data_IF_200690446141
#
_entry.id   IF_200690446141
#
_cell.length_a   1.000
_cell.length_b   1.000
_cell.length_c   1.000
_cell.angle_alpha   90.00
_cell.angle_beta   90.00
_cell.angle_gamma   90.00
#
_symmetry.space_group_name_H-M   'P 1'
#
loop_
_entity.id
_entity.type
_entity.pdbx_description
1 polymer ?
#
# COMPACT_ATOMS: atom_id res chain seq x y z
N UNK A 1 -6.38 11.27 5.64
CA UNK A 1 -5.88 11.05 5.02
C UNK A 1 -4.23 11.71 4.11
N UNK A 2 -5.36 11.65 3.24
CA UNK A 2 -4.53 12.64 2.26
C UNK A 2 -3.81 14.00 2.66
N UNK A 3 -4.13 14.73 3.77
CA UNK A 3 -3.91 15.68 4.67
C UNK A 3 -2.50 15.73 4.87
N UNK A 4 -2.19 14.51 5.61
CA UNK A 4 -1.04 13.95 6.23
C UNK A 4 -0.30 12.80 5.77
N UNK A 5 -0.43 12.96 4.88
CA UNK A 5 0.21 11.66 3.88
C UNK A 5 1.65 12.31 3.18
N UNK A 6 2.62 12.16 3.70
CA UNK A 6 4.14 12.54 2.90
C UNK A 6 4.34 12.30 1.07
N UNK A 7 4.43 13.24 0.52
CA UNK A 7 4.91 12.66 -0.93
C UNK A 7 5.63 11.56 -1.59
N UNK A 8 6.33 11.08 -0.63
CA UNK A 8 6.89 9.58 -0.37
C UNK A 8 6.02 8.18 0.32
N UNK A 9 4.81 8.72 0.78
CA UNK A 9 4.19 7.86 1.49
C UNK A 9 2.75 7.19 0.58
N UNK A 10 2.49 6.12 1.09
CA UNK A 10 1.53 5.56 0.22
C UNK A 10 0.94 5.11 1.16
N UNK A 11 -1.09 4.64 0.67
CA UNK A 11 -1.82 4.21 1.52
C UNK A 11 -2.56 2.68 0.69
N UNK A 12 -2.97 1.95 1.93
CA UNK A 12 -3.54 0.53 1.65
C UNK A 12 -5.01 0.48 2.64
N UNK A 13 -5.71 0.20 1.08
CA UNK A 13 -7.27 0.15 1.98
C UNK A 13 -7.59 -1.44 1.66
N UNK A 14 -7.57 -2.12 2.82
CA UNK A 14 -8.42 -3.69 2.22
C UNK A 14 -10.00 -3.13 2.51
N UNK A 15 -10.38 -4.19 1.60
CA UNK A 15 -12.11 -3.71 1.51
C UNK A 15 -12.88 -4.96 1.32
N UNK A 16 -13.68 -5.74 1.81
CA UNK A 16 -14.62 -6.88 0.79
C UNK A 16 -15.00 -6.50 -0.50
N UNK A 17 -15.43 -7.41 -1.52
CA UNK A 17 -15.89 -7.15 -2.56
C UNK A 17 -17.32 -6.90 -2.91
N UNK A 18 -18.11 -6.26 -1.53
CA UNK A 18 -18.82 -5.37 -1.73
C UNK A 18 -19.35 -4.12 -1.26
N UNK A 19 -17.56 -3.35 -1.28
CA UNK A 19 -17.45 -2.08 -1.05
C UNK A 19 -16.22 -1.28 -2.05
N UNK A 20 -16.03 -2.50 -2.50
CA UNK A 20 -14.33 -1.66 -2.90
C UNK A 20 -14.11 -0.93 -3.99
N UNK A 21 -15.06 -1.48 -4.91
CA UNK A 21 -15.28 -0.54 -6.31
C UNK A 21 -15.91 1.00 -5.64
N UNK A 22 -16.89 0.88 -5.10
CA UNK A 22 -17.45 2.12 -4.57
C UNK A 22 -16.05 3.08 -4.01
N UNK A 23 -15.35 2.19 -3.08
CA UNK A 23 -14.29 3.09 -2.32
C UNK A 23 -13.00 3.26 -2.84
N UNK A 24 -12.95 2.77 -4.30
CA UNK A 24 -11.90 2.71 -5.43
C UNK A 24 -12.56 3.94 -6.26
N UNK A 25 -13.36 4.72 -6.51
CA UNK A 25 -14.19 5.89 -7.17
C UNK A 25 -13.79 7.07 -6.07
N UNK A 26 -13.84 6.90 -4.73
CA UNK A 26 -13.82 7.52 -3.68
C UNK A 26 -12.32 7.93 -3.42
N UNK A 27 -11.37 7.04 -3.55
CA UNK A 27 -10.04 7.00 -3.53
C UNK A 27 -9.44 7.87 -4.44
N UNK A 28 -10.09 7.54 -5.54
CA UNK A 28 -9.81 8.29 -6.68
C UNK A 28 -9.94 9.85 -6.98
N UNK A 29 -10.99 10.01 -6.51
CA UNK A 29 -11.52 11.36 -6.09
C UNK A 29 -10.61 12.11 -5.11
N UNK A 30 -10.35 11.46 -4.01
CA UNK A 30 -9.35 11.76 -3.22
C UNK A 30 -7.79 12.20 -3.60
N UNK A 31 -7.43 11.03 -3.93
CA UNK A 31 -6.18 11.01 -4.38
C UNK A 31 -5.53 10.81 -5.42
N UNK A 32 -6.33 10.94 -6.16
CA UNK A 32 -6.36 11.39 -7.86
C UNK A 32 -6.32 9.59 -8.33
N UNK A 33 -6.55 9.57 -9.48
CA UNK A 33 -6.69 8.66 -10.22
C UNK A 33 -5.20 7.54 -10.93
N UNK A 34 -4.66 8.55 -11.18
CA UNK A 34 -2.98 8.01 -11.53
C UNK A 34 -2.08 8.15 -9.72
N UNK A 35 -2.36 8.56 -8.97
CA UNK A 35 -2.48 7.70 -7.62
C UNK A 35 -2.18 6.35 -7.38
N UNK A 36 -3.32 5.59 -8.46
CA UNK A 36 -3.87 4.22 -7.84
C UNK A 36 -2.20 3.41 -8.64
N UNK A 37 -1.90 2.49 -7.92
CA UNK A 37 -0.57 1.63 -8.13
C UNK A 37 -0.84 -0.01 -8.58
N UNK A 38 -2.17 -0.95 -8.45
CA UNK A 38 -2.34 -1.66 -8.59
C UNK A 38 -3.50 -2.20 -7.44
N UNK A 39 -3.98 -3.07 -7.69
CA UNK A 39 -4.87 -4.22 -6.61
C UNK A 39 -4.54 -5.39 -6.37
N UNK A 40 -4.49 -5.61 -5.32
CA UNK A 40 -3.69 -6.78 -4.31
C UNK A 40 -4.81 -7.60 -3.79
N UNK A 41 -5.01 -8.62 -4.62
CA UNK A 41 -5.54 -10.07 -4.55
C UNK A 41 -5.41 -10.76 -3.28
N UNK A 42 -5.66 -11.00 -2.09
CA UNK A 42 -5.26 -12.08 -1.18
C UNK A 42 -6.56 -12.86 -0.82
N UNK A 43 -5.54 -14.38 -0.76
CA UNK A 43 -6.39 -15.06 -0.77
C UNK A 43 -6.63 -15.50 0.81
N UNK A 44 -7.99 -15.43 1.64
CA UNK A 44 -8.82 -15.52 2.61
C UNK A 44 -9.02 -16.14 3.22
N UNK A 45 -9.17 -17.68 2.42
CA UNK A 45 -10.18 -18.77 2.30
C UNK A 45 -9.61 -19.42 1.60
N UNK A 46 -9.66 -20.40 2.09
CA UNK A 46 -10.45 -22.16 1.17
C UNK A 46 -11.29 -22.32 0.49
N UNK A 47 -11.04 -22.56 -0.60
CA UNK A 47 -12.78 -22.76 -1.41
C UNK A 47 -13.51 -23.83 -0.27
N UNK A 48 -14.96 -23.60 -0.34
CA UNK A 48 -15.90 -24.75 0.59
C UNK A 48 -16.62 -25.28 -0.72
N UNK A 49 -16.82 -26.64 -0.37
CA UNK A 49 -17.86 -27.28 -1.88
C UNK A 49 -19.71 -26.92 -1.62
N UNK A 50 -19.60 -26.19 -0.84
CA UNK A 50 -20.86 -25.73 -0.45
C UNK A 50 -21.53 -24.66 -1.71
N UNK A 51 -20.89 -24.44 -2.37
CA UNK A 51 -21.15 -22.80 -3.66
C UNK A 51 -22.23 -23.57 -4.44
N UNK A 52 -23.06 -23.31 -4.40
CA UNK A 52 -24.52 -23.88 -5.73
C UNK A 52 -24.84 -23.25 -6.63
N UNK A 53 -24.29 -21.40 -6.52
CA UNK A 53 -24.74 -20.57 -7.18
C UNK A 53 -23.56 -19.64 -8.00
N UNK A 54 -22.79 -19.59 -7.19
CA UNK A 54 -21.86 -18.60 -7.52
C UNK A 54 -19.94 -19.17 -7.32
N UNK A 55 -19.35 -18.72 -7.68
CA UNK A 55 -17.49 -18.92 -7.63
C UNK A 55 -17.62 -18.16 -6.01
N UNK A 56 -16.66 -19.27 -5.29
CA UNK A 56 -16.30 -19.40 -3.86
C UNK A 56 -15.99 -18.06 -3.74
N UNK A 57 -16.26 -17.26 -2.63
CA UNK A 57 -15.38 -15.92 -2.67
C UNK A 57 -14.36 -16.00 -1.55
N UNK A 58 -13.21 -16.59 -2.09
CA UNK A 58 -11.92 -16.99 -1.81
C UNK A 58 -11.03 -15.78 -1.21
N UNK A 59 -11.09 -14.83 -2.04
CA UNK A 59 -10.33 -13.62 -1.94
C UNK A 59 -11.01 -12.22 -1.80
N UNK A 60 -10.22 -11.69 -1.28
CA UNK A 60 -10.55 -10.03 -1.02
C UNK A 60 -9.74 -9.03 -1.49
N UNK A 61 -9.67 -7.52 -1.72
CA UNK A 61 -9.02 -6.22 -2.68
C UNK A 61 -8.37 -6.01 -1.54
N UNK A 62 -7.06 -5.33 -1.55
CA UNK A 62 -6.44 -4.54 -1.13
C UNK A 62 -6.24 -3.57 -2.24
N UNK A 63 -6.48 -2.11 -2.16
CA UNK A 63 -5.80 -1.24 -2.84
C UNK A 63 -5.08 -0.17 -2.88
N UNK A 64 -4.13 -0.81 -3.30
CA UNK A 64 -2.57 0.21 -3.08
C UNK A 64 -2.49 1.52 -3.94
N UNK A 65 -2.53 2.76 -3.20
CA UNK A 65 -2.01 4.07 -3.61
C UNK A 65 -0.97 4.56 -3.45
N UNK A 66 -0.18 5.43 -3.95
CA UNK A 66 1.04 5.63 -3.61
C UNK A 66 1.18 7.26 -4.35
N UNK A 67 2.29 7.96 -3.34
CA UNK A 67 2.36 9.51 -4.10
C UNK A 67 3.21 9.30 -5.13
N UNK A 68 3.57 10.34 -5.99
CA UNK A 68 4.42 10.17 -6.94
C UNK A 68 6.08 9.88 -6.56
N UNK A 69 6.57 10.44 -5.30
CA UNK A 69 7.44 10.27 -4.54
C UNK A 69 7.50 8.58 -3.97
N UNK A 70 6.89 8.04 -3.93
CA UNK A 70 6.75 6.93 -3.15
C UNK A 70 7.56 6.02 -3.03
N UNK A 71 7.89 6.08 -1.42
CA UNK A 71 9.01 4.35 -1.41
C UNK A 71 8.21 3.33 -1.77
N UNK A 72 9.45 2.22 -2.59
CA UNK A 72 8.87 1.02 -3.06
C UNK A 72 9.76 0.04 -2.56
N UNK A 73 10.11 -0.48 -1.81
CA UNK A 73 10.71 -1.88 -1.67
C UNK A 73 10.49 -3.16 -2.30
N UNK A 74 11.38 -4.11 -3.88
CA UNK A 74 10.74 -4.54 -4.39
C UNK A 74 10.54 -5.67 -3.33
N UNK A 75 9.64 -6.66 -3.03
CA UNK A 75 9.68 -8.02 -1.63
C UNK A 75 10.26 -9.42 -2.79
N UNK A 76 10.27 -10.50 -2.50
CA UNK A 76 11.62 -11.54 -3.26
C UNK A 76 10.88 -12.05 -2.03
N UNK A 77 10.58 -13.56 -2.58
CA UNK A 77 10.16 -14.79 -2.72
C UNK A 77 11.69 -15.81 -3.18
N UNK A 78 12.14 -16.84 -2.62
CA UNK A 78 12.45 -17.86 -3.25
C UNK A 78 12.12 -18.68 -4.65
N UNK A 79 12.68 -19.23 -5.33
CA UNK A 79 11.94 -19.75 -6.85
C UNK A 79 11.88 -21.05 -6.21
N UNK A 80 10.73 -20.96 -6.70
CA UNK A 80 9.83 -22.05 -6.85
C UNK A 80 10.53 -23.50 -7.46
N UNK A 81 10.43 -24.41 -6.46
CA UNK A 81 11.05 -26.32 -6.91
C UNK A 81 11.27 -26.27 -8.23
N UNK A 82 9.93 -26.14 -8.66
CA UNK A 82 10.05 -26.25 -10.34
C UNK A 82 10.76 -25.23 -11.13
N UNK A 83 10.50 -24.13 -10.69
CA UNK A 83 11.30 -23.15 -11.51
C UNK A 83 12.61 -23.20 -11.52
N UNK A 84 13.45 -23.75 -9.99
CA UNK A 84 14.69 -23.97 -10.33
C UNK A 84 15.23 -25.07 -10.89
N UNK A 85 14.45 -26.68 -10.69
CA UNK A 85 14.84 -27.54 -11.63
C UNK A 85 14.18 -27.45 -12.86
N UNK A 86 13.81 -26.72 -13.65
CA UNK A 86 13.46 -26.16 -14.99
C UNK A 86 14.20 -25.18 -15.90
N UNK A 87 15.04 -23.77 -14.74
CA UNK A 87 15.98 -23.65 -15.15
C UNK A 87 17.43 -23.39 -14.84
N UNK A 88 17.74 -24.01 -13.59
CA UNK A 88 19.18 -23.82 -13.07
C UNK A 88 19.68 -25.43 -13.16
N UNK A 89 20.08 -25.80 -14.54
CA UNK A 89 20.09 -27.20 -14.85
C UNK A 89 22.03 -27.35 -14.89
N UNK A 90 22.45 -26.25 -15.27
CA UNK A 90 24.13 -26.35 -14.97
C UNK A 90 24.71 -26.21 -14.44
N UNK A 91 25.80 -26.80 -13.99
CA UNK A 91 26.90 -26.54 -12.92
C UNK A 91 28.22 -27.44 -13.46
N UNK A 92 28.96 -26.39 -13.13
CA UNK A 92 31.06 -26.29 -13.79
C UNK A 92 31.65 -26.89 -12.64
N UNK A 93 31.08 -27.39 -11.66
CA UNK A 93 31.73 -28.11 -10.59
C UNK A 93 33.02 -26.78 -9.78
N UNK A 94 32.63 -25.38 -10.28
CA UNK A 94 33.40 -24.19 -9.64
C UNK A 94 33.20 -23.94 -8.36
N UNK A 95 32.48 -24.75 -7.69
CA UNK A 95 31.85 -24.69 -6.16
C UNK A 95 30.46 -23.37 -6.06
N UNK A 96 30.26 -22.72 -7.05
CA UNK A 96 29.47 -21.75 -7.32
C UNK A 96 27.74 -22.46 -7.18
N UNK A 97 27.71 -23.57 -7.41
CA UNK A 97 26.52 -24.20 -7.58
C UNK A 97 25.35 -23.79 -9.01
N UNK A 98 24.35 -24.14 -8.83
CA UNK A 98 23.55 -24.20 -9.75
C UNK A 98 23.59 -23.31 -10.61
N UNK A 99 23.39 -22.61 -12.06
CA UNK A 99 23.13 -21.88 -13.18
C UNK A 99 22.40 -21.52 -13.78
N UNK A 100 21.70 -20.74 -14.90
CA UNK A 100 20.88 -21.03 -15.70
C UNK A 100 21.46 -20.32 -16.64
N UNK A 101 21.20 -19.98 -18.19
CA UNK A 101 21.56 -19.22 -19.10
C UNK A 101 21.02 -17.76 -19.76
N UNK A 102 21.47 -17.01 -19.52
CA UNK A 102 21.02 -15.53 -19.71
C UNK A 102 21.53 -14.94 -20.98
N UNK A 103 20.75 -14.08 -21.90
CA UNK A 103 20.37 -13.51 -23.13
C UNK A 103 21.81 -12.61 -22.87
N UNK A 104 22.85 -12.22 -23.49
CA UNK A 104 24.15 -11.64 -24.01
C UNK A 104 23.58 -10.43 -24.73
N UNK A 105 22.73 -10.44 -25.64
CA UNK A 105 22.09 -9.51 -27.03
C UNK A 105 21.52 -8.23 -26.33
N UNK A 106 21.34 -7.22 -26.95
CA UNK A 106 21.03 -6.22 -26.57
C UNK A 106 19.23 -6.46 -26.33
N UNK A 107 18.09 -5.68 -26.11
CA UNK A 107 17.24 -5.39 -26.38
C UNK A 107 16.65 -4.31 -27.78
N UNK A 108 17.99 -3.65 -27.42
CA UNK A 108 17.52 -2.17 -27.91
C UNK A 108 18.75 -1.94 -28.91
N UNK A 109 18.75 -1.09 -30.30
CA UNK A 109 20.02 -0.94 -30.71
C UNK A 109 21.23 -0.01 -29.85
N UNK A 110 22.16 -0.74 -29.59
CA UNK A 110 23.08 -0.18 -29.19
C UNK A 110 24.46 0.15 -30.00
N UNK A 111 24.60 1.01 -31.02
CA UNK A 111 25.73 1.19 -32.10
C UNK A 111 26.99 0.74 -31.78
N UNK A 112 27.45 1.30 -30.71
CA UNK A 112 29.25 1.11 -29.87
C UNK A 112 29.09 0.23 -29.17
N UNK A 113 28.38 -0.94 -29.00
CA UNK A 113 28.78 -2.19 -28.28
C UNK A 113 28.16 -3.32 -29.60
N UNK A 114 28.82 -2.98 -30.78
CA UNK A 114 28.52 -3.96 -32.10
C UNK A 114 30.36 -4.47 -32.11
N UNK A 115 30.22 -5.09 -31.69
CA UNK A 115 32.27 -5.43 -31.81
C UNK A 115 32.21 -7.09 -31.73
N UNK A 116 33.53 -7.70 -32.38
CA UNK A 116 33.64 -8.81 -32.52
C UNK A 116 34.03 -9.57 -30.82
N UNK A 117 33.42 -10.87 -30.29
CA UNK A 117 34.24 -10.82 -29.53
C UNK A 117 34.35 -12.72 -29.34
N UNK A 118 35.86 -13.02 -29.71
CA UNK A 118 36.61 -13.83 -29.80
C UNK A 118 35.98 -14.66 -30.74
N UNK A 119 35.43 -14.60 -32.12
CA UNK A 119 35.11 -14.48 -33.22
C UNK A 119 33.87 -15.12 -33.07
N UNK A 120 33.12 -14.51 -32.56
CA UNK A 120 31.70 -14.57 -32.22
C UNK A 120 31.08 -13.39 -32.56
N UNK A 121 30.23 -13.27 -33.56
CA UNK A 121 29.87 -12.09 -34.25
C UNK A 121 28.96 -11.11 -33.63
N UNK A 122 28.92 -9.96 -33.31
CA UNK A 122 27.63 -9.24 -32.49
C UNK A 122 26.34 -9.63 -32.84
N UNK A 123 25.44 -9.46 -31.83
CA UNK A 123 24.00 -9.29 -32.25
C UNK A 123 23.62 -8.41 -32.67
N UNK A 124 22.56 -8.34 -33.97
CA UNK A 124 22.36 -7.52 -34.85
C UNK A 124 21.55 -5.87 -34.15
N UNK A 125 21.06 -5.94 -33.03
CA UNK A 125 21.32 -4.55 -31.73
C UNK A 125 22.68 -4.42 -30.77
N UNK A 126 23.46 -4.82 -31.41
CA UNK A 126 24.57 -5.18 -30.50
C UNK A 126 24.67 -5.85 -29.17
N UNK A 127 25.84 -6.02 -28.72
CA UNK A 127 26.09 -6.58 -27.25
C UNK A 127 25.46 -5.83 -26.10
N UNK A 128 24.88 -6.42 -24.86
CA UNK A 128 24.32 -5.84 -23.84
C UNK A 128 25.37 -5.28 -23.22
N UNK A 129 26.57 -5.69 -22.80
CA UNK A 129 27.84 -5.19 -22.13
C UNK A 129 28.53 -4.13 -23.18
N UNK A 130 29.62 -3.29 -22.65
CA UNK A 130 30.37 -2.94 -23.07
C UNK A 130 31.99 -3.90 -23.06
N UNK A 131 33.02 -4.02 -24.00
CA UNK A 131 33.80 -4.69 -24.48
C UNK A 131 35.06 -4.87 -22.72
N UNK A 132 35.04 -3.45 -22.25
CA UNK A 132 35.44 -4.17 -20.49
C UNK A 132 34.57 -4.60 -20.11
N UNK A 133 33.34 -4.49 -19.53
CA UNK A 133 32.55 -5.18 -18.80
C UNK A 133 32.33 -7.07 -19.34
N UNK A 134 32.66 -6.58 -20.97
CA UNK A 134 32.80 -8.07 -21.17
C UNK A 134 33.49 -9.34 -20.86
N UNK A 135 35.00 -8.34 -20.96
CA UNK A 135 36.31 -9.13 -20.64
C UNK A 135 35.89 -9.54 -18.66
N UNK A 136 35.70 -8.54 -18.22
CA UNK A 136 35.70 -8.92 -16.60
C UNK A 136 34.95 -10.00 -16.59
N UNK A 137 33.70 -10.28 -16.95
CA UNK A 137 32.60 -11.38 -16.85
C UNK A 137 33.58 -12.65 -17.63
N UNK A 138 34.23 -12.50 -18.76
CA UNK A 138 35.27 -14.03 -18.94
C UNK A 138 35.85 -13.94 -17.88
N UNK A 139 36.51 -12.94 -17.50
CA UNK A 139 37.97 -13.48 -16.81
C UNK A 139 37.37 -14.39 -15.63
N UNK A 140 35.86 -13.71 -15.32
CA UNK A 140 35.35 -14.52 -13.21
C UNK A 140 34.84 -15.81 -14.26
N UNK A 141 34.68 -16.53 -15.36
CA UNK A 141 34.26 -17.84 -15.77
C UNK A 141 33.08 -17.69 -16.49
N UNK A 142 31.66 -16.28 -16.45
CA UNK A 142 30.57 -16.36 -16.06
C UNK A 142 30.07 -16.36 -17.24
N UNK A 143 30.71 -16.17 -18.70
CA UNK A 143 30.42 -16.52 -19.84
C UNK A 143 30.49 -18.29 -20.15
N UNK A 144 29.29 -18.96 -20.85
CA UNK A 144 29.56 -20.08 -21.41
C UNK A 144 29.38 -20.04 -22.58
N UNK A 145 30.03 -20.80 -23.51
CA UNK A 145 30.75 -20.49 -24.82
C UNK A 145 30.57 -21.57 -25.18
N UNK A 146 29.18 -21.85 -26.21
CA UNK A 146 28.75 -22.82 -26.81
C UNK A 146 29.69 -24.06 -27.95
N UNK A 147 30.07 -25.10 -27.85
CA UNK A 147 30.64 -26.17 -27.96
C UNK A 147 29.97 -27.02 -29.12
N UNK A 148 30.86 -27.54 -30.15
CA UNK A 148 30.44 -28.83 -30.70
C UNK A 148 30.61 -29.86 -29.59
N UNK A 149 29.60 -31.27 -30.09
CA UNK A 149 30.07 -32.43 -29.74
C UNK A 149 31.74 -33.07 -29.51
N UNK A 150 32.46 -32.23 -30.09
CA UNK A 150 33.89 -33.08 -30.07
C UNK A 150 34.84 -31.51 -28.95
N UNK A 151 34.35 -31.12 -28.40
CA UNK A 151 34.20 -29.80 -27.47
C UNK A 151 35.29 -28.63 -28.46
N UNK A 152 34.74 -28.40 -29.71
CA UNK A 152 35.31 -27.22 -30.43
C UNK A 152 34.41 -26.19 -30.41
N UNK A 153 34.60 -25.06 -30.15
CA UNK A 153 33.68 -23.91 -29.78
C UNK A 153 33.08 -23.67 -30.79
N UNK A 154 31.44 -23.78 -30.83
CA UNK A 154 30.45 -23.36 -31.91
C UNK A 154 30.34 -21.88 -32.48
N UNK A 155 30.74 -21.68 -33.01
CA UNK A 155 30.30 -20.02 -33.97
C UNK A 155 29.25 -19.84 -34.20
N UNK A 156 28.42 -20.73 -34.70
CA UNK A 156 26.93 -20.24 -35.04
C UNK A 156 26.30 -19.87 -34.02
N UNK A 157 26.46 -20.36 -32.92
CA UNK A 157 25.64 -19.96 -31.28
C UNK A 157 26.05 -19.16 -30.46
N UNK A 158 25.20 -18.10 -29.65
CA UNK A 158 25.80 -16.88 -29.29
C UNK A 158 26.20 -17.68 -27.66
N UNK A 159 27.06 -16.59 -27.24
CA UNK A 159 27.64 -17.05 -25.91
C UNK A 159 26.70 -16.31 -24.75
N UNK A 160 26.38 -17.22 -23.36
CA UNK A 160 25.32 -17.10 -22.56
C UNK A 160 25.93 -16.35 -21.31
N UNK A 161 24.94 -15.98 -20.36
CA UNK A 161 25.58 -15.43 -19.12
C UNK A 161 25.59 -16.56 -18.35
N UNK A 162 26.32 -17.25 -17.34
CA UNK A 162 25.80 -17.72 -16.33
C UNK A 162 25.20 -16.85 -15.23
N UNK A 163 23.84 -17.00 -14.91
CA UNK A 163 23.31 -16.69 -13.30
C UNK A 163 23.30 -17.96 -12.36
N UNK A 164 23.79 -17.56 -11.56
CA UNK A 164 23.79 -18.80 -10.37
C UNK A 164 23.06 -18.29 -9.53
N UNK A 165 22.22 -19.37 -9.14
CA UNK A 165 20.60 -19.79 -8.10
C UNK A 165 21.32 -18.59 -6.97
N UNK A 166 22.24 -19.32 -6.20
CA UNK A 166 22.91 -18.32 -4.98
C UNK A 166 22.95 -17.17 -5.15
N UNK A 167 22.99 -16.49 -6.08
CA UNK A 167 23.18 -15.04 -6.42
C UNK A 167 22.37 -14.55 -6.67
N UNK A 168 20.72 -15.07 -7.17
CA UNK A 168 19.31 -14.51 -7.53
C UNK A 168 18.77 -13.94 -5.64
N UNK A 169 18.27 -12.73 -6.03
CA UNK A 169 16.91 -12.82 -4.89
C UNK A 169 16.01 -13.56 -4.25
N UNK A 170 15.45 -14.11 -5.68
CA UNK A 170 14.61 -14.40 -5.68
C UNK A 170 13.47 -14.16 -6.90
N UNK A 171 12.37 -14.62 -6.67
CA UNK A 171 11.31 -14.05 -7.62
C UNK A 171 10.93 -12.77 -7.14
N UNK A 172 10.12 -11.88 -7.61
CA UNK A 172 9.58 -10.25 -7.07
C UNK A 172 8.04 -11.03 -6.89
N UNK A 173 7.60 -10.74 -5.83
CA UNK A 173 6.20 -11.18 -5.78
C UNK A 173 5.06 -10.44 -6.19
N UNK A 174 4.03 -10.45 -6.92
CA UNK A 174 3.17 -9.76 -7.60
C UNK A 174 2.17 -9.35 -6.90
N UNK A 175 1.51 -9.21 -7.51
CA UNK A 175 -0.26 -8.39 -6.81
C UNK A 175 -0.94 -9.70 -6.42
N UNK A 176 -0.74 -11.14 -6.36
CA UNK A 176 -1.92 -11.76 -6.10
C UNK A 176 -0.87 -12.97 -5.15
N UNK A 177 -1.35 -12.80 -3.83
CA UNK A 177 -0.98 -13.26 -2.56
C UNK A 177 -1.77 -14.66 -2.35
N UNK A 178 -0.97 -15.29 -2.76
CA UNK A 178 -1.87 -16.84 -1.78
C UNK A 178 -1.25 -17.84 -0.50
N UNK A 179 0.12 -17.00 -0.25
CA UNK A 179 1.13 -17.52 0.70
C UNK A 179 0.89 -17.21 1.78
N UNK A 180 -0.13 -16.12 1.53
CA UNK A 180 -0.19 -15.60 3.51
C UNK A 180 -1.80 -16.06 3.62
N UNK A 181 -1.32 -16.92 4.52
CA UNK A 181 -2.41 -17.90 5.17
C UNK A 181 -3.54 -16.62 6.45
N UNK A 182 -4.74 -16.84 6.39
CA UNK A 182 -5.74 -16.01 7.11
C UNK A 182 -5.54 -16.62 8.64
N UNK A 183 -6.04 -15.71 9.60
CA UNK A 183 -6.08 -16.83 11.00
C UNK A 183 -7.03 -17.73 11.57
N UNK A 184 -6.51 -18.75 11.58
CA UNK A 184 -7.18 -19.86 12.18
C UNK A 184 -7.71 -19.51 13.35
N UNK A 185 -8.34 -20.60 13.87
CA UNK A 185 -8.61 -20.72 15.62
C UNK A 185 -7.54 -21.21 16.41
N UNK A 186 -6.92 -21.66 15.95
CA UNK A 186 -5.42 -22.50 16.43
C UNK A 186 -4.13 -21.62 16.40
N UNK A 187 -4.77 -20.20 15.35
CA UNK A 187 -3.51 -19.65 15.42
C UNK A 187 -2.97 -18.98 16.62
N UNK A 188 -1.52 -18.76 16.63
CA UNK A 188 -0.60 -18.18 17.71
C UNK A 188 -1.06 -16.64 18.26
N UNK A 189 -0.93 -16.00 17.14
CA UNK A 189 -0.74 -14.52 17.29
C UNK A 189 -2.63 -14.31 17.50
N UNK A 190 -3.63 -15.22 17.46
CA UNK A 190 -5.17 -14.79 17.73
C UNK A 190 -5.54 -13.88 18.71
N UNK A 191 -6.02 -12.65 18.37
CA UNK A 191 -6.08 -11.71 20.17
C UNK A 191 -7.72 -12.19 20.85
N UNK A 192 -8.54 -12.91 19.53
CA UNK A 192 -10.40 -13.09 19.43
C UNK A 192 -10.42 -11.43 19.17
N UNK A 193 -9.88 -10.74 18.44
CA UNK A 193 -10.63 -9.88 17.80
C UNK A 193 -10.97 -9.92 16.33
N UNK A 194 -12.49 -10.17 15.64
CA UNK A 194 -13.06 -10.85 14.99
C UNK A 194 -12.57 -10.39 13.46
N UNK A 195 -12.00 -9.40 13.60
CA UNK A 195 -11.50 -8.92 11.50
C UNK A 195 -9.92 -8.68 11.92
N UNK A 196 -9.15 -9.71 12.70
CA UNK A 196 -7.76 -9.85 13.10
C UNK A 196 -6.94 -9.79 11.68
N UNK A 197 -6.27 -9.04 10.75
CA UNK A 197 -5.28 -9.67 9.98
C UNK A 197 -3.99 -10.31 10.25
N UNK A 198 -3.47 -11.64 9.33
CA UNK A 198 -2.07 -11.99 9.72
C UNK A 198 -1.16 -10.81 9.98
N UNK A 199 -0.16 -11.18 10.55
CA UNK A 199 1.15 -10.35 10.83
C UNK A 199 2.05 -10.58 9.58
N UNK A 200 1.76 -11.35 8.97
CA UNK A 200 2.87 -11.75 7.69
C UNK A 200 2.16 -11.13 6.55
N UNK A 201 0.73 -10.42 6.81
CA UNK A 201 0.13 -9.17 5.48
C UNK A 201 0.66 -7.98 6.02
N UNK A 202 0.72 -8.16 7.21
CA UNK A 202 1.04 -6.28 7.46
C UNK A 202 2.86 -6.17 7.03
N UNK A 203 3.41 -7.05 7.66
CA UNK A 203 4.88 -7.11 7.74
C UNK A 203 5.23 -6.94 6.22
N UNK A 204 4.50 -7.59 4.91
CA UNK A 204 4.76 -7.48 3.79
C UNK A 204 4.64 -6.27 3.27
N UNK A 205 3.59 -5.42 3.33
CA UNK A 205 2.68 -4.27 3.40
C UNK A 205 3.96 -3.32 3.23
N UNK A 206 4.13 -3.15 4.90
CA UNK A 206 4.82 -2.25 5.62
C UNK A 206 6.19 -2.21 4.97
N UNK A 207 7.10 -3.57 5.14
CA UNK A 207 8.39 -3.80 3.85
C UNK A 207 8.58 -3.43 2.70
N UNK A 208 7.64 -3.37 1.83
CA UNK A 208 7.22 -3.05 1.02
C UNK A 208 7.12 -1.34 0.74
N UNK A 209 6.70 -0.68 1.40
CA UNK A 209 6.12 0.78 1.32
C UNK A 209 7.00 1.63 2.62
N UNK A 210 7.85 1.35 3.03
CA UNK A 210 8.53 1.85 4.42
C UNK A 210 9.59 1.37 4.61
N UNK A 211 10.44 2.41 5.36
CA UNK A 211 11.88 2.10 5.30
C UNK A 211 11.78 2.45 7.17
N UNK A 212 12.85 1.62 8.33
CA UNK A 212 13.11 2.23 9.40
C UNK A 212 13.35 3.16 9.80
N UNK A 213 12.64 4.01 11.09
CA UNK A 213 12.50 5.04 11.34
C UNK A 213 11.21 5.54 10.25
N UNK A 214 10.37 5.15 9.32
CA UNK A 214 9.36 6.06 9.48
C UNK A 214 7.85 5.68 9.89
N UNK A 215 7.00 6.62 9.70
CA UNK A 215 6.07 6.35 10.10
C UNK A 215 4.66 5.72 9.39
N UNK A 216 4.22 4.85 10.68
CA UNK A 216 2.80 3.80 9.86
C UNK A 216 1.71 4.10 10.68
N UNK A 217 0.86 5.02 10.03
CA UNK A 217 -0.70 5.38 10.87
C UNK A 217 -1.83 3.98 10.65
N UNK A 218 -2.17 3.61 11.07
CA UNK A 218 -3.38 2.98 11.43
C UNK A 218 -4.63 3.80 12.06
N UNK A 219 -6.04 3.92 11.08
CA UNK A 219 -6.87 4.60 11.64
C UNK A 219 -7.95 3.76 12.09
N UNK A 220 -7.42 2.53 12.06
CA UNK A 220 -8.70 1.74 12.55
C UNK A 220 -7.98 -0.41 12.98
N UNK A 221 -7.05 0.49 13.98
CA UNK A 221 -6.36 -0.69 13.74
C UNK A 221 -6.64 -1.77 14.85
N UNK A 222 -7.97 -1.23 15.53
CA UNK A 222 -8.43 -2.65 15.77
C UNK A 222 -7.71 -3.56 17.15
N UNK A 223 -7.46 -4.30 17.14
CA UNK A 223 -6.71 -5.10 17.85
C UNK A 223 -5.09 -4.71 17.58
N UNK A 224 -4.40 -3.79 16.63
CA UNK A 224 -2.88 -3.24 16.78
C UNK A 224 -2.32 -4.14 15.97
N UNK A 225 -2.60 -5.29 15.18
CA UNK A 225 -1.55 -6.28 14.64
C UNK A 225 -0.50 -5.26 13.47
N UNK A 226 -1.31 -3.65 12.49
CA UNK A 226 -0.43 -2.79 11.73
C UNK A 226 0.43 -3.02 13.02
N UNK A 227 0.76 -1.90 14.59
CA UNK A 227 1.09 -1.23 15.41
C UNK A 227 2.36 -2.03 15.52
N UNK A 228 2.01 -3.49 15.82
CA UNK A 228 3.10 -4.97 16.05
C UNK A 228 3.85 -4.79 15.03
N UNK A 229 3.19 -5.17 14.18
CA UNK A 229 4.04 -5.30 12.67
C UNK A 229 5.36 -3.86 12.24
N UNK A 230 4.69 -3.07 12.59
CA UNK A 230 5.33 -1.50 12.48
C UNK A 230 6.41 -1.48 13.28
N UNK A 231 6.93 -1.94 14.91
CA UNK A 231 7.43 -2.21 15.87
C UNK A 231 8.32 -2.78 15.53
N UNK A 232 8.38 -4.24 15.24
CA UNK A 232 8.90 -5.12 14.90
C UNK A 232 9.99 -4.66 13.73
N UNK A 233 9.31 -4.20 12.49
CA UNK A 233 10.09 -4.01 11.50
C UNK A 233 10.82 -2.29 11.62
N UNK A 234 10.75 -2.11 13.20
CA UNK A 234 11.41 -0.35 13.66
C UNK A 234 10.81 1.03 13.08
N UNK A 235 9.52 0.61 12.71
CA UNK A 235 8.84 2.14 12.49
C UNK A 235 8.26 3.00 13.53
N UNK A 236 8.14 3.92 13.67
CA UNK A 236 7.19 4.63 14.11
C UNK A 236 5.87 4.62 13.91
N UNK A 237 4.89 4.50 14.89
CA UNK A 237 3.67 3.78 14.46
C UNK A 237 2.21 4.89 15.23
N UNK A 238 1.29 4.61 14.72
CA UNK A 238 0.27 5.49 15.49
C UNK A 238 -1.07 4.78 15.07
N UNK A 239 -1.59 4.34 16.33
CA UNK A 239 -3.30 3.82 16.07
C UNK A 239 -4.10 4.71 16.39
N UNK A 240 -5.45 4.20 15.98
CA UNK A 240 -6.68 5.05 16.43
C UNK A 240 -7.69 4.07 16.08
N UNK A 241 -8.46 3.60 17.29
CA UNK A 241 -9.80 2.78 17.30
C UNK A 241 -10.57 3.59 18.18
N UNK A 242 -12.31 3.25 18.24
CA UNK A 242 -13.20 3.62 19.07
C UNK A 242 -13.84 2.47 19.70
N UNK A 243 -13.27 1.50 19.00
CA UNK A 243 -14.49 0.03 19.56
C UNK A 243 -13.57 -0.07 21.30
N UNK A 244 -14.86 -0.53 22.09
CA UNK A 244 -14.30 -0.94 23.50
C UNK A 244 -13.20 -1.84 23.38
N UNK A 245 -13.60 -3.42 22.30
CA UNK A 245 -12.76 -4.22 22.16
C UNK A 245 -11.74 -3.82 21.92
N UNK A 246 -11.42 -3.18 21.08
CA UNK A 246 -9.89 -2.84 20.37
C UNK A 246 -9.16 -2.17 21.74
N UNK A 247 -9.73 -1.05 22.37
CA UNK A 247 -9.50 -0.94 23.74
C UNK A 247 -8.32 -1.61 24.16
N UNK A 248 -9.58 -2.68 24.76
CA UNK A 248 -9.18 -3.22 25.83
C UNK A 248 -8.03 -4.50 25.13
N UNK A 249 -8.30 -4.97 24.36
CA UNK A 249 -6.97 -6.00 23.75
C UNK A 249 -5.84 -5.58 23.48
N UNK A 250 -5.88 -4.23 23.07
CA UNK A 250 -4.44 -3.08 23.17
C UNK A 250 -4.07 -2.83 24.01
N UNK A 251 -4.87 -2.32 25.44
CA UNK A 251 -4.53 -2.83 26.96
C UNK A 251 -3.48 -3.78 27.42
N UNK A 252 -4.27 -5.21 27.28
CA UNK A 252 -3.86 -6.47 27.57
C UNK A 252 -2.56 -6.65 27.08
N UNK A 253 -2.64 -6.12 24.99
CA UNK A 253 -1.31 -6.66 24.60
C UNK A 253 0.04 -5.64 25.21
N UNK A 254 -0.29 -4.25 25.69
CA UNK A 254 0.76 -3.49 25.82
C UNK A 254 0.98 -3.92 27.32
N UNK A 255 0.21 -4.45 28.44
CA UNK A 255 0.80 -4.76 29.80
C UNK A 255 1.68 -6.39 29.65
N UNK A 256 0.64 -7.39 28.82
CA UNK A 256 1.43 -8.74 28.67
C UNK A 256 2.58 -8.74 27.75
N UNK A 257 2.72 -7.97 26.68
CA UNK A 257 3.90 -8.15 25.65
C UNK A 257 5.18 -6.85 26.25
N UNK A 258 5.43 -6.98 27.37
CA UNK A 258 6.24 -5.94 27.60
C UNK A 258 7.52 -5.37 26.98
N UNK A 259 7.88 -5.83 25.91
CA UNK A 259 9.02 -6.17 24.50
C UNK A 259 8.93 -5.32 23.29
N UNK A 260 7.44 -5.66 23.14
CA UNK A 260 6.93 -5.50 22.09
C UNK A 260 6.66 -3.67 22.02
N UNK A 261 6.66 -2.90 22.85
CA UNK A 261 6.17 -1.22 22.81
C UNK A 261 7.11 -0.55 23.70
N UNK A 262 7.52 0.47 23.17
CA UNK A 262 8.79 1.00 24.48
C UNK A 262 7.89 1.84 25.18
N UNK A 263 6.72 1.86 25.86
CA UNK A 263 6.52 2.22 26.70
C UNK A 263 5.15 3.52 26.21
N UNK A 264 4.56 3.02 25.32
CA UNK A 264 3.51 3.56 24.79
C UNK A 264 2.62 4.75 25.38
N UNK A 265 2.35 6.25 24.55
CA UNK A 265 1.58 7.16 25.46
C UNK A 265 -0.06 6.78 24.80
N UNK A 266 -0.71 6.65 25.37
CA UNK A 266 -2.50 6.21 25.68
C UNK A 266 -2.68 7.68 25.12
N UNK A 267 -3.46 8.27 24.27
CA UNK A 267 -4.19 9.46 24.12
C UNK A 267 -6.03 9.26 24.15
N UNK A 268 -6.53 9.84 25.13
CA UNK A 268 -8.43 9.03 25.40
C UNK A 268 -8.95 10.82 24.49
N UNK A 269 -8.02 11.67 24.70
CA UNK A 269 -8.36 13.11 24.08
C UNK A 269 -7.76 13.40 22.50
N UNK A 270 -9.15 13.47 21.62
CA UNK A 270 -8.81 13.77 20.76
C UNK A 270 -7.79 14.69 20.03
N UNK A 271 -5.98 14.48 19.40
CA UNK A 271 -4.97 15.67 19.39
C UNK A 271 -5.99 16.83 18.33
N UNK A 272 -5.77 18.32 19.12
CA UNK A 272 -6.23 19.13 17.90
C UNK A 272 -5.17 19.50 16.50
N UNK A 273 -5.51 20.00 15.63
CA UNK A 273 -5.40 20.18 14.37
C UNK A 273 -4.01 21.08 14.94
N UNK A 274 -2.60 21.07 14.45
CA UNK A 274 -1.33 21.87 14.42
C UNK A 274 -1.22 22.64 13.01
N UNK A 275 -1.12 22.02 12.36
CA UNK A 275 -1.03 22.44 10.95
C UNK A 275 -2.02 23.92 10.39
N UNK A 276 -2.95 24.10 10.98
CA UNK A 276 -3.80 25.06 10.67
C UNK A 276 -3.48 26.62 10.70
N UNK A 277 -2.74 27.00 11.62
CA UNK A 277 -2.11 28.39 11.97
C UNK A 277 -3.21 29.34 12.59
N UNK A 278 -3.31 30.91 12.44
CA UNK A 278 -4.17 31.63 12.79
C UNK A 278 -5.70 31.44 11.26
N UNK A 279 -6.45 31.28 12.17
CA UNK A 279 -7.73 30.96 11.18
C UNK A 279 -8.53 32.51 11.32
N UNK A 280 -9.06 32.44 10.30
CA UNK A 280 -10.27 33.70 10.02
C UNK A 280 -11.64 33.71 11.05
N UNK A 281 -12.21 34.17 11.03
CA UNK A 281 -13.30 34.36 12.00
C UNK A 281 -14.78 33.59 11.17
N UNK A 282 -14.89 32.25 11.33
CA UNK A 282 -16.02 31.17 10.80
C UNK A 282 -16.77 31.79 9.59
N UNK A 283 -17.46 33.50 10.86
CA UNK A 283 -18.25 34.09 9.73
C UNK A 283 -18.31 34.75 8.20
N UNK A 284 -16.65 34.78 8.16
CA UNK A 284 -16.14 34.88 6.85
C UNK A 284 -16.05 34.35 6.01
N UNK A 285 -16.55 33.14 5.45
CA UNK A 285 -16.61 31.94 4.86
C UNK A 285 -18.40 31.48 4.43
N UNK A 286 -18.99 32.59 5.21
CA UNK A 286 -20.52 32.26 4.77
C UNK A 286 -20.59 32.11 3.25
N UNK A 287 -20.39 33.63 2.64
CA UNK A 287 -20.48 33.24 1.14
C UNK A 287 -20.03 32.19 -0.06
N UNK A 288 -18.89 31.60 0.56
CA UNK A 288 -18.09 30.80 -0.18
C UNK A 288 -18.79 29.21 -0.13
N UNK A 289 -19.23 29.52 1.42
CA UNK A 289 -19.80 28.10 1.70
C UNK A 289 -21.02 28.23 1.25
N UNK A 290 -21.90 29.12 0.81
CA UNK A 290 -23.54 29.23 0.06
C UNK A 290 -23.31 28.60 -1.64
N UNK A 291 -22.16 29.20 -1.93
CA UNK A 291 -21.74 28.61 -3.06
C UNK A 291 -21.06 27.16 -3.13
N UNK A 292 -20.36 26.71 -2.38
CA UNK A 292 -20.09 24.78 -2.54
C UNK A 292 -21.56 24.07 -2.18
N UNK A 293 -22.36 24.81 -0.94
CA UNK A 293 -23.78 23.94 -1.08
C UNK A 293 -24.62 24.13 -2.04
N UNK A 294 -24.42 25.38 -2.98
CA UNK A 294 -25.43 25.60 -3.46
C UNK A 294 -26.84 26.08 -3.28
N UNK A 295 -26.59 27.33 -2.54
CA UNK A 295 -27.55 27.42 -1.42
C UNK A 295 -28.48 26.53 -0.85
N UNK A 296 -28.01 25.26 -0.27
CA UNK A 296 -28.78 24.25 0.20
C UNK A 296 -28.83 24.26 1.63
N UNK A 297 -29.51 24.05 2.68
CA UNK A 297 -29.67 24.10 4.14
C UNK A 297 -28.57 22.01 3.98
N UNK A 298 -27.76 22.02 4.87
CA UNK A 298 -27.42 20.83 5.06
C UNK A 298 -28.54 20.29 6.35
N UNK A 299 -29.09 20.45 6.78
CA UNK A 299 -30.44 19.86 7.59
C UNK A 299 -31.52 19.64 7.23
N UNK A 300 -31.79 20.21 6.21
CA UNK A 300 -33.41 19.79 6.16
C UNK A 300 -33.62 19.65 4.40
N UNK A 301 -32.10 19.98 3.63
CA UNK A 301 -31.89 19.30 2.07
C UNK A 301 -32.84 20.68 1.50
N UNK A 302 -33.34 22.13 1.97
CA UNK A 302 -34.25 22.97 1.18
C UNK A 302 -33.66 24.54 0.66
N UNK A 303 -33.56 24.97 -0.13
CA UNK A 303 -32.96 26.03 -0.78
C UNK A 303 -33.42 27.08 -0.13
N UNK A 304 -32.17 28.12 0.34
CA UNK A 304 -32.46 28.87 0.89
C UNK A 304 -32.07 30.29 0.55
N UNK A 305 -32.13 31.30 0.22
CA UNK A 305 -31.23 32.95 0.52
C UNK A 305 -30.58 33.20 1.20
N UNK A 306 -29.20 33.12 0.60
CA UNK A 306 -27.93 33.62 2.05
C UNK A 306 -27.90 34.33 2.90
N UNK A 307 -29.30 35.29 3.23
CA UNK A 307 -29.55 36.01 4.02
C UNK A 307 -30.29 34.76 5.29
N UNK A 308 -30.27 33.69 4.92
CA UNK A 308 -30.95 33.18 6.26
C UNK A 308 -30.49 32.18 6.52
N UNK A 309 -28.98 32.25 5.93
CA UNK A 309 -28.47 30.76 6.01
C UNK A 309 -27.45 31.10 6.82
N UNK A 310 -27.03 30.39 8.24
CA UNK A 310 -26.34 30.51 9.37
C UNK A 310 -24.57 29.58 9.08
N UNK A 311 -23.63 30.01 9.50
CA UNK A 311 -22.16 29.23 9.85
C UNK A 311 -22.61 28.29 10.64
N UNK A 312 -22.10 26.90 10.45
CA UNK A 312 -22.34 25.99 11.60
C UNK A 312 -20.99 24.95 11.49
N UNK A 313 -20.22 24.66 12.75
CA UNK A 313 -19.63 23.97 13.12
C UNK A 313 -19.90 22.85 12.87
N UNK A 314 -19.42 21.76 11.68
CA UNK A 314 -19.45 20.35 11.91
C UNK A 314 -19.55 19.45 13.22
N UNK A 315 -17.96 19.73 13.49
CA UNK A 315 -16.92 18.89 14.70
C UNK A 315 -17.53 20.59 15.84
N UNK A 316 -18.12 20.39 16.66
CA UNK A 316 -18.01 21.74 17.57
C UNK A 316 -16.82 21.85 18.23
N UNK A 317 -16.40 23.25 17.98
CA UNK A 317 -15.33 23.49 19.07
C UNK A 317 -14.76 23.17 20.47
N UNK A 318 -16.16 22.70 21.01
CA UNK A 318 -15.29 21.58 22.49
C UNK A 318 -15.20 20.52 22.13
N UNK A 319 -14.81 19.90 21.00
CA UNK A 319 -14.79 18.75 21.03
C UNK A 319 -13.43 18.53 19.29
N UNK A 320 -12.69 19.56 19.41
CA UNK A 320 -11.38 19.72 18.94
C UNK A 320 -11.62 20.30 17.37
N UNK A 321 -13.17 20.70 17.41
CA UNK A 321 -13.64 21.46 15.63
C UNK A 321 -12.99 22.69 15.58
N UNK A 322 -12.36 22.96 14.29
CA UNK A 322 -11.87 24.24 14.29
C UNK A 322 -12.47 25.27 13.39
N UNK A 323 -11.96 26.53 13.05
CA UNK A 323 -13.14 27.38 11.94
C UNK A 323 -12.35 27.01 10.34
N UNK A 324 -11.73 26.06 10.31
CA UNK A 324 -11.02 25.90 9.09
C UNK A 324 -12.66 25.42 8.33
N UNK A 325 -12.36 26.10 6.95
CA UNK A 325 -13.69 25.71 5.86
C UNK A 325 -14.02 24.34 5.70
N UNK A 326 -12.90 23.13 6.25
CA UNK A 326 -13.81 21.82 5.75
C UNK A 326 -14.67 21.36 7.14
N UNK A 327 -14.32 22.49 8.42
CA UNK A 327 -15.16 21.91 9.02
C UNK A 327 -16.73 23.10 9.52
N UNK A 328 -16.71 23.59 8.92
CA UNK A 328 -17.78 24.55 8.18
C UNK A 328 -19.01 24.08 7.64
N UNK A 329 -20.08 24.38 7.79
CA UNK A 329 -21.45 24.52 6.53
C UNK A 329 -22.51 25.84 6.67
N UNK A 330 -23.23 25.84 5.87
CA UNK A 330 -24.50 26.14 6.15
C UNK A 330 -25.52 25.72 6.68
N UNK A 331 -26.74 25.50 7.46
CA UNK A 331 -27.95 25.69 7.79
C UNK A 331 -28.92 26.63 7.94
N UNK A 332 -30.17 26.46 7.87
CA UNK A 332 -31.13 27.38 7.83
C UNK A 332 -31.23 27.76 9.20
N UNK A 333 -31.38 29.13 9.06
CA UNK A 333 -32.07 29.60 10.94
C UNK A 333 -33.12 28.72 11.64
N UNK A 334 -33.66 28.09 11.43
CA UNK A 334 -34.66 26.82 11.57
C UNK A 334 -33.56 25.62 11.89
N UNK A 335 -32.59 25.05 10.96
CA UNK A 335 -32.01 23.96 11.41
C UNK A 335 -30.93 24.59 12.41
N UNK A 336 -30.34 25.26 12.63
CA UNK A 336 -28.95 25.84 13.13
C UNK A 336 -29.43 26.29 14.62
N UNK A 337 -31.02 26.36 15.33
CA UNK A 337 -31.68 26.55 16.41
C UNK A 337 -31.92 24.93 16.73
N UNK A 338 -32.34 24.16 15.98
CA UNK A 338 -33.06 22.70 16.48
C UNK A 338 -31.77 21.85 16.39
N UNK A 339 -30.50 21.86 16.24
CA UNK A 339 -29.73 21.19 16.23
C UNK A 339 -28.83 21.30 17.65
N UNK A 340 -28.50 22.76 17.85
CA UNK A 340 -27.55 22.50 18.91
C UNK A 340 -26.45 21.89 19.42
N UNK A 341 -26.05 21.86 20.32
CA UNK A 341 -24.57 21.35 20.71
C UNK A 341 -24.45 19.87 20.69
N UNK A 342 -25.63 19.34 20.18
CA UNK A 342 -26.12 17.47 20.44
C UNK A 342 -26.04 16.97 18.99
N UNK A 343 -26.28 15.80 19.35
CA UNK A 343 -26.19 14.98 17.87
C UNK A 343 -27.21 14.60 17.00
N UNK A 344 -27.03 15.10 15.36
CA UNK A 344 -28.12 15.39 14.63
C UNK A 344 -29.47 14.76 14.91
N UNK A 345 -30.50 15.01 14.44
CA UNK A 345 -31.70 14.73 14.49
C UNK A 345 -32.17 13.95 13.40
N UNK A 346 -32.92 12.68 14.06
CA UNK A 346 -32.97 11.94 12.89
C UNK A 346 -33.53 12.36 11.54
N UNK A 347 -33.34 11.85 10.37
CA UNK A 347 -33.97 12.37 9.56
C UNK A 347 -33.33 13.75 8.47
N UNK A 348 -32.52 14.23 9.25
CA UNK A 348 -31.45 15.08 8.63
C UNK A 348 -30.56 14.73 7.41
N UNK A 349 -30.39 15.32 6.95
CA UNK A 349 -28.78 14.78 5.63
C UNK A 349 -27.61 14.52 6.18
N UNK A 350 -27.32 15.24 7.53
CA UNK A 350 -26.12 14.62 7.73
C UNK A 350 -24.84 16.30 7.63
N UNK A 351 -24.09 16.02 7.73
CA UNK A 351 -22.70 17.22 7.54
C UNK A 351 -22.84 17.15 6.34
N UNK A 352 -22.53 18.44 5.71
CA UNK A 352 -21.97 18.58 4.12
C UNK A 352 -20.50 17.51 3.73
N UNK A 353 -20.66 17.15 2.76
CA UNK A 353 -19.10 16.67 2.09
C UNK A 353 -18.75 17.44 1.24
N UNK A 354 -17.92 18.26 1.49
CA UNK A 354 -17.17 18.57 0.01
C UNK A 354 -16.44 18.13 -1.26
N UNK A 355 -17.44 17.97 -2.05
CA UNK A 355 -16.28 17.48 -3.22
C UNK A 355 -15.22 17.84 -3.49
N UNK A 356 -13.94 17.43 -3.26
CA UNK A 356 -13.09 18.01 -4.30
C UNK A 356 -13.27 18.76 -5.70
N UNK A 357 -13.34 19.78 -5.53
CA UNK A 357 -12.87 20.31 -6.99
C UNK A 357 -11.28 19.89 -7.36
N UNK A 358 -11.20 19.26 -8.35
CA UNK A 358 -10.47 18.09 -9.18
C UNK A 358 -9.23 19.49 -9.98
#
# INVERSE_FOLDING_TARGET
MQRILKPTGSIYLHCDPTASHYLKLLMDGIFGYAAHRCEITWKRTNTHNDSRHSFAKVADVILFYAMPEATFNPIYEPHSAEYVAKFYRHDDGDGRGPYQHDNMASPNPRPLMTYDWKGYPPPAKGWRYQVRRMTELDMQGRIHYPTHPDGSPDHSKRPRLKRYLREQKGAVIGNVWTDIRPLSHASKEKTGYPTQKPLALLDRIIKASSNPGDMVLDPFCGCATTLVAADRLQRQWAGIDLSPLAIKLVNDRITEDRGLWGGPTALDTPPQRTDLGQLPSYRTHRHRLYGEQEGICAGCDTHFPVRVMEVDHMLPRSRGGTDHPDNLQLLCSGCNRSKGAGPWPSGWRGPFIRRSMG
#
